data_IF_975595364379
#
_entry.id   IF_975595364379
#
_cell.length_a   1.000
_cell.length_b   1.000
_cell.length_c   1.000
_cell.angle_alpha   90.00
_cell.angle_beta   90.00
_cell.angle_gamma   90.00
#
_symmetry.space_group_name_H-M   'P 1'
#
loop_
_entity.id
_entity.type
_entity.pdbx_description
1 polymer ?
#
# COMPACT_ATOMS: atom_id res chain seq x y z
N UNK A 1 28.70 8.96 7.65
CA UNK A 1 28.66 8.11 8.89
C UNK A 1 27.59 8.12 8.66
N UNK A 2 26.92 7.08 9.09
CA UNK A 2 25.34 6.15 9.63
C UNK A 2 26.04 6.32 11.15
N UNK A 3 25.40 6.54 11.81
CA UNK A 3 25.30 6.84 13.30
C UNK A 3 25.21 5.51 13.93
N UNK A 4 25.55 4.95 15.46
CA UNK A 4 25.73 3.72 16.11
C UNK A 4 24.35 2.92 16.04
N UNK A 5 24.60 1.60 15.38
CA UNK A 5 23.53 0.86 15.14
C UNK A 5 22.64 1.02 16.43
N UNK A 6 21.49 0.50 16.17
CA UNK A 6 20.01 0.42 16.92
C UNK A 6 20.12 -1.03 17.46
N UNK A 7 19.82 -0.85 18.72
CA UNK A 7 19.64 -1.99 19.99
C UNK A 7 18.50 -2.86 19.02
N UNK A 8 18.25 -3.71 18.83
CA UNK A 8 18.01 -5.07 18.46
C UNK A 8 16.50 -5.07 19.11
N UNK A 9 16.46 -4.49 20.18
CA UNK A 9 15.10 -4.99 20.83
C UNK A 9 14.17 -3.63 20.24
N UNK A 10 14.70 -2.81 20.33
CA UNK A 10 14.09 -1.52 19.61
C UNK A 10 13.06 -2.19 18.06
N UNK A 11 13.80 -2.90 17.51
CA UNK A 11 13.47 -3.18 16.16
C UNK A 11 12.71 -4.29 16.38
N UNK A 12 12.78 -5.34 17.26
CA UNK A 12 11.73 -6.12 17.82
C UNK A 12 10.08 -5.62 18.53
N UNK A 13 10.06 -4.48 19.07
CA UNK A 13 9.26 -3.15 19.19
C UNK A 13 8.54 -2.88 18.26
N UNK A 14 8.96 -2.20 17.19
CA UNK A 14 9.08 -1.59 15.94
C UNK A 14 7.97 -2.70 15.23
N UNK A 15 8.53 -4.19 15.04
CA UNK A 15 7.64 -4.99 14.55
C UNK A 15 6.50 -5.69 15.44
N UNK A 16 6.42 -5.26 16.98
CA UNK A 16 5.06 -5.69 17.50
C UNK A 16 4.20 -4.38 17.28
N UNK A 17 4.64 -3.27 17.04
CA UNK A 17 3.64 -2.50 16.63
C UNK A 17 2.91 -2.72 15.36
N UNK A 18 4.05 -2.90 14.19
CA UNK A 18 3.36 -3.27 12.95
C UNK A 18 2.55 -4.22 12.79
N UNK A 19 2.46 -5.56 13.77
CA UNK A 19 1.87 -7.03 13.83
C UNK A 19 0.49 -6.44 14.39
N UNK A 20 0.19 -5.13 15.37
CA UNK A 20 -0.96 -4.89 15.87
C UNK A 20 -1.54 -4.36 15.47
N UNK A 21 -1.10 -3.58 14.14
CA UNK A 21 -1.93 -2.83 13.08
C UNK A 21 -2.59 -3.49 12.08
N UNK A 22 -2.60 -4.80 11.71
CA UNK A 22 -3.30 -5.42 10.52
C UNK A 22 -4.55 -6.11 11.82
N UNK A 23 -5.39 -5.31 10.68
CA UNK A 23 -6.80 -5.88 10.72
C UNK A 23 -7.16 -7.34 10.16
N UNK A 24 -8.40 -7.93 10.28
CA UNK A 24 -8.76 -8.59 10.16
C UNK A 24 -8.61 -9.67 8.85
N UNK A 25 -9.18 -7.76 7.74
CA UNK A 25 -9.29 -8.38 6.18
C UNK A 25 -7.45 -8.19 6.11
N UNK A 26 -6.64 -8.46 6.71
CA UNK A 26 -4.88 -8.68 6.49
C UNK A 26 -4.46 -7.03 5.93
N UNK A 27 -5.27 -5.94 5.81
CA UNK A 27 -5.20 -4.42 5.78
C UNK A 27 -4.34 -3.97 6.77
N UNK A 28 -3.64 -2.92 6.96
CA UNK A 28 -2.69 -2.05 7.66
C UNK A 28 -3.35 -1.11 7.98
N UNK A 29 -3.69 -0.47 8.93
CA UNK A 29 -3.89 1.04 9.18
C UNK A 29 -2.93 2.20 9.14
N UNK A 30 -3.10 3.15 9.72
CA UNK A 30 -2.15 4.49 9.61
C UNK A 30 -1.69 4.39 11.04
N UNK A 31 -2.66 4.56 12.01
CA UNK A 31 -1.76 4.96 13.58
C UNK A 31 -2.28 3.86 14.35
N UNK A 32 -3.77 3.00 14.38
CA UNK A 32 -4.61 2.69 15.19
C UNK A 32 -5.03 1.47 14.60
N UNK A 33 -5.48 0.68 15.99
CA UNK A 33 -5.97 -1.09 14.63
C UNK A 33 -7.54 -0.50 14.84
N UNK A 34 -7.29 -0.77 13.15
CA UNK A 34 -9.14 0.33 12.83
C UNK A 34 -10.31 -1.13 13.17
N UNK A 35 -10.73 -1.01 14.91
CA UNK A 35 -11.70 -1.56 15.01
C UNK A 35 -13.11 -1.27 14.79
N UNK A 36 -13.62 0.35 14.74
CA UNK A 36 -14.69 0.97 14.41
C UNK A 36 -15.72 0.56 12.97
N UNK A 37 -16.45 0.42 12.86
CA UNK A 37 -17.31 -0.30 12.00
C UNK A 37 -17.69 0.87 10.69
N UNK A 38 -17.79 0.31 9.60
CA UNK A 38 -17.66 1.60 8.43
C UNK A 38 -18.80 2.30 8.18
N UNK A 39 -19.61 1.59 8.88
CA UNK A 39 -21.00 2.60 9.05
C UNK A 39 -20.96 3.98 9.59
N UNK A 40 -20.34 3.99 10.85
CA UNK A 40 -19.62 5.20 11.77
C UNK A 40 -19.40 6.58 10.37
N UNK A 41 -18.76 6.13 9.22
CA UNK A 41 -18.62 7.30 8.21
C UNK A 41 -19.92 7.96 7.74
N UNK A 42 -21.09 7.68 8.23
CA UNK A 42 -21.97 8.31 7.95
C UNK A 42 -22.64 9.20 8.79
N UNK A 43 -21.75 9.80 9.77
CA UNK A 43 -21.52 10.32 10.79
C UNK A 43 -20.82 11.36 10.62
N UNK A 44 -20.01 11.41 9.61
CA UNK A 44 -18.70 12.24 9.18
C UNK A 44 -19.33 13.49 9.26
N UNK A 45 -19.36 15.13 9.44
CA UNK A 45 -19.91 15.95 10.07
C UNK A 45 -19.42 16.87 8.81
N UNK A 46 -18.34 16.77 8.21
CA UNK A 46 -17.67 17.40 7.17
C UNK A 46 -18.05 17.48 6.02
N UNK A 47 -18.24 18.34 5.14
CA UNK A 47 -18.91 18.57 3.76
C UNK A 47 -18.05 18.06 2.55
N UNK A 48 -16.54 17.99 2.49
CA UNK A 48 -15.48 18.16 2.14
C UNK A 48 -14.38 17.21 2.03
N UNK A 49 -14.33 16.59 2.98
CA UNK A 49 -13.37 15.33 3.35
C UNK A 49 -14.66 14.26 3.11
N UNK A 50 -13.70 12.93 2.87
CA UNK A 50 -14.40 11.50 2.71
C UNK A 50 -13.59 10.83 3.72
N UNK A 51 -13.98 9.34 4.24
CA UNK A 51 -13.14 8.36 4.92
C UNK A 51 -12.24 9.30 6.25
N UNK A 52 -13.06 10.16 7.02
CA UNK A 52 -12.26 10.76 8.03
C UNK A 52 -12.68 10.37 9.62
N UNK A 53 -14.01 9.36 9.81
CA UNK A 53 -14.47 9.44 11.02
C UNK A 53 -13.86 8.32 11.72
N UNK A 54 -13.21 7.02 10.69
CA UNK A 54 -12.55 5.92 11.78
C UNK A 54 -11.73 5.77 10.83
N UNK A 55 -10.57 4.49 11.12
CA UNK A 55 -9.84 4.48 10.76
C UNK A 55 -9.58 3.06 9.50
N UNK A 56 -9.14 3.32 8.38
CA UNK A 56 -8.88 2.64 7.54
C UNK A 56 -7.45 1.57 6.91
N UNK A 57 -7.99 0.25 6.64
CA UNK A 57 -6.72 0.06 5.87
C UNK A 57 -6.76 0.19 4.46
N UNK A 58 -5.09 0.76 4.24
CA UNK A 58 -4.41 1.18 3.42
C UNK A 58 -3.85 0.72 2.16
N UNK A 59 -3.55 0.90 0.70
CA UNK A 59 -2.64 -0.48 0.17
C UNK A 59 -1.24 0.30 0.45
N UNK A 60 -1.00 1.67 0.87
CA UNK A 60 0.62 2.10 0.95
C UNK A 60 1.23 1.37 2.50
N UNK A 61 0.01 1.20 3.16
CA UNK A 61 0.57 1.04 4.76
C UNK A 61 1.10 -0.46 4.81
N UNK A 62 0.01 -0.98 4.00
CA UNK A 62 0.15 -2.56 3.98
C UNK A 62 1.01 -2.98 2.82
N UNK A 63 1.47 -2.51 1.98
CA UNK A 63 2.52 -2.90 0.90
C UNK A 63 4.17 -2.03 1.79
N UNK A 64 4.01 -1.43 2.53
CA UNK A 64 5.16 -0.77 3.21
C UNK A 64 5.53 -1.94 4.26
N UNK A 65 4.42 -2.42 5.12
CA UNK A 65 4.49 -3.55 5.67
C UNK A 65 5.30 -4.95 5.81
N UNK A 66 4.66 -5.26 4.59
CA UNK A 66 5.14 -6.32 3.90
C UNK A 66 6.79 -5.93 3.95
N UNK A 67 7.05 -4.94 3.06
CA UNK A 67 8.28 -4.74 2.55
C UNK A 67 9.28 -4.71 3.98
N UNK A 68 8.76 -4.04 4.85
CA UNK A 68 9.91 -3.46 6.07
C UNK A 68 9.31 -5.51 6.80
N UNK A 69 9.07 -6.00 6.61
CA UNK A 69 8.64 -7.58 7.75
C UNK A 69 9.53 -8.45 7.22
N UNK A 70 9.36 -8.44 5.69
CA UNK A 70 10.10 -9.37 5.01
C UNK A 70 11.46 -9.10 4.89
N UNK A 71 12.19 -8.14 5.40
CA UNK A 71 13.42 -7.50 5.11
C UNK A 71 13.88 -8.01 6.63
N UNK A 72 12.91 -7.75 7.88
CA UNK A 72 13.44 -8.08 9.01
C UNK A 72 13.24 -9.33 9.41
N UNK A 73 12.51 -10.13 9.02
CA UNK A 73 12.47 -11.95 8.98
C UNK A 73 13.77 -12.29 8.20
N UNK A 74 13.87 -11.83 6.93
CA UNK A 74 15.47 -11.92 6.72
C UNK A 74 16.88 -12.00 7.42
N UNK A 75 17.26 -10.95 8.36
CA UNK A 75 17.74 -10.24 9.19
C UNK A 75 17.20 -11.26 10.70
N UNK A 76 16.22 -11.66 11.19
CA UNK A 76 16.45 -11.93 12.43
C UNK A 76 14.76 -13.30 12.37
N UNK A 77 15.44 -14.62 11.58
CA UNK A 77 14.70 -15.19 10.84
C UNK A 77 13.85 -15.92 12.33
N UNK A 78 14.55 -16.33 13.55
CA UNK A 78 14.18 -16.56 14.79
C UNK A 78 12.71 -16.07 15.14
N UNK A 79 12.66 -14.63 14.97
CA UNK A 79 11.91 -14.03 15.72
C UNK A 79 10.30 -14.23 15.73
N UNK A 80 9.45 -14.58 15.95
CA UNK A 80 8.00 -14.14 15.43
C UNK A 80 7.76 -14.76 14.30
N UNK A 81 8.41 -15.71 13.62
CA UNK A 81 8.73 -16.17 12.38
C UNK A 81 7.55 -16.45 12.08
N UNK A 82 6.63 -17.26 12.50
CA UNK A 82 5.01 -17.81 12.21
C UNK A 82 4.05 -16.36 12.43
N UNK A 83 3.97 -15.49 12.85
CA UNK A 83 3.11 -14.31 13.43
C UNK A 83 3.27 -13.40 11.75
N UNK A 84 4.76 -13.36 11.60
CA UNK A 84 5.06 -12.51 10.46
C UNK A 84 4.89 -12.91 9.03
N UNK A 85 5.08 -14.46 8.90
CA UNK A 85 4.73 -15.16 8.07
C UNK A 85 3.24 -15.35 7.91
N UNK A 86 2.31 -15.37 8.75
CA UNK A 86 1.16 -14.97 8.24
C UNK A 86 0.79 -13.71 8.48
N UNK A 87 1.53 -12.82 8.74
CA UNK A 87 0.71 -11.19 8.37
C UNK A 87 0.98 -11.18 6.78
N UNK A 88 2.49 -11.61 6.55
CA UNK A 88 2.62 -11.49 4.85
C UNK A 88 1.24 -11.93 3.94
N UNK A 89 1.39 -12.73 4.35
CA UNK A 89 0.19 -13.46 3.62
C UNK A 89 -1.24 -12.55 3.80
N UNK A 90 -2.00 -13.16 4.61
CA UNK A 90 -2.74 -11.81 4.76
C UNK A 90 -2.38 -10.60 4.12
N UNK A 91 -1.74 -10.06 4.49
CA UNK A 91 -1.32 -8.42 3.68
C UNK A 91 -1.02 -8.56 2.03
N UNK A 92 -0.59 -9.57 1.73
CA UNK A 92 -0.59 -9.82 0.61
C UNK A 92 -2.05 -9.91 -0.41
N UNK A 93 -2.93 -10.82 0.25
CA UNK A 93 -4.27 -10.93 -0.04
C UNK A 93 -5.19 -9.88 0.13
N UNK A 94 -5.15 -8.90 1.20
CA UNK A 94 -5.98 -7.98 0.90
C UNK A 94 -5.50 -7.27 -0.33
N UNK A 95 -4.07 -7.18 -0.62
CA UNK A 95 -3.68 -6.39 -1.89
C UNK A 95 -4.06 -6.34 -3.11
N UNK A 96 -3.97 -7.69 -3.24
CA UNK A 96 -4.69 -8.52 -3.88
C UNK A 96 -6.37 -8.16 -4.28
N UNK A 97 -7.11 -8.23 -3.03
CA UNK A 97 -8.31 -8.03 -2.83
C UNK A 97 -9.24 -6.45 -3.04
N UNK A 98 -8.05 -5.72 -3.06
CA UNK A 98 -8.40 -4.52 -3.10
C UNK A 98 -7.91 -3.58 -4.71
N UNK A 99 -7.69 -4.81 -5.64
CA UNK A 99 -7.46 -3.97 -6.72
C UNK A 99 -8.12 -3.33 -7.29
N UNK A 100 -8.45 -2.36 -8.08
CA UNK A 100 -9.25 -1.77 -8.82
C UNK A 100 -9.42 -2.13 -9.83
N UNK A 101 -10.82 -2.19 -10.82
CA UNK A 101 -11.13 -2.58 -12.35
C UNK A 101 -10.18 -2.19 -13.05
N UNK A 102 -9.73 -0.88 -13.05
CA UNK A 102 -8.64 -1.12 -13.91
C UNK A 102 -6.94 -1.64 -13.99
N UNK A 103 -6.83 -2.19 -13.10
CA UNK A 103 -5.80 -2.54 -12.31
C UNK A 103 -4.99 -1.93 -11.70
N UNK A 104 -4.92 -1.10 -11.56
CA UNK A 104 -4.38 0.33 -10.41
C UNK A 104 -4.69 -0.25 -9.16
N UNK A 105 -3.97 0.33 -8.03
CA UNK A 105 -4.73 0.40 -6.86
C UNK A 105 -4.71 1.98 -6.17
N UNK A 106 -6.02 2.50 -5.54
CA UNK A 106 -5.82 4.02 -5.68
C UNK A 106 -5.34 4.00 -4.20
N UNK A 107 -4.57 5.46 -4.28
CA UNK A 107 -3.25 6.13 -3.32
C UNK A 107 -4.57 6.86 -2.67
N UNK A 108 -3.87 7.21 -1.02
CA UNK A 108 -4.87 7.80 0.02
C UNK A 108 -3.93 9.64 0.35
N UNK A 109 -2.14 8.76 0.24
CA UNK A 109 -1.39 9.83 0.60
C UNK A 109 -0.56 10.25 -0.25
N UNK A 110 -1.03 10.30 -1.89
CA UNK A 110 -0.24 10.36 -2.84
C UNK A 110 -1.32 10.56 -4.30
N UNK A 111 -1.02 11.13 -5.38
CA UNK A 111 -2.10 11.32 -6.16
C UNK A 111 -1.62 10.02 -7.61
N UNK A 112 -2.41 9.10 -8.07
CA UNK A 112 -3.24 8.62 -6.89
C UNK A 112 -3.51 6.94 -6.94
N UNK A 113 -3.68 6.58 -8.44
CA UNK A 113 -3.61 5.35 -9.16
C UNK A 113 -1.82 4.89 -9.09
N UNK A 114 -1.19 5.50 -9.66
CA UNK A 114 0.78 5.46 -9.82
C UNK A 114 1.04 5.24 -8.31
N UNK A 115 0.81 6.11 -7.68
CA UNK A 115 1.24 6.05 -6.36
C UNK A 115 0.72 4.78 -5.85
N UNK A 116 -0.38 4.60 -5.68
CA UNK A 116 -0.74 3.49 -4.63
C UNK A 116 -0.78 2.09 -5.51
N UNK A 117 -0.59 2.09 -7.21
CA UNK A 117 0.24 0.96 -7.50
C UNK A 117 1.54 0.77 -7.03
N UNK A 118 2.67 1.52 -7.03
CA UNK A 118 3.99 1.32 -6.62
C UNK A 118 3.91 0.63 -5.55
N UNK A 119 3.34 0.89 -4.39
CA UNK A 119 2.81 0.48 -3.29
C UNK A 119 2.65 -0.67 -3.05
N UNK A 120 1.65 -1.21 -4.04
CA UNK A 120 1.34 -2.56 -3.81
C UNK A 120 2.07 -3.70 -4.71
N UNK A 121 2.56 -3.24 -5.69
CA UNK A 121 3.42 -4.03 -6.49
C UNK A 121 4.78 -4.31 -5.68
N UNK A 122 5.15 -3.02 -5.26
CA UNK A 122 6.40 -3.61 -3.94
C UNK A 122 6.27 -4.10 -3.05
N UNK A 123 5.47 -4.42 -2.51
CA UNK A 123 4.61 -5.23 -1.17
C UNK A 123 4.11 -6.77 -1.96
N UNK A 124 3.68 -6.53 -2.93
CA UNK A 124 3.07 -8.22 -3.45
C UNK A 124 4.51 -8.73 -3.93
N UNK A 125 5.39 -8.00 -4.54
CA UNK A 125 7.10 -8.64 -5.12
C UNK A 125 7.68 -9.14 -4.11
N UNK A 126 7.38 -8.22 -2.54
CA UNK A 126 8.29 -8.46 -1.23
C UNK A 126 8.03 -9.62 -0.55
N UNK A 127 6.51 -9.96 -0.95
CA UNK A 127 5.68 -11.27 -0.57
C UNK A 127 6.28 -12.34 -1.24
N UNK A 128 6.74 -12.46 -2.51
CA UNK A 128 6.86 -13.00 -3.60
C UNK A 128 6.09 -13.32 -4.46
N UNK A 129 5.42 -12.44 -4.68
CA UNK A 129 4.78 -12.45 -5.94
C UNK A 129 5.59 -12.41 -7.37
N UNK A 130 4.98 -12.59 -8.28
CA UNK A 130 5.82 -12.43 -9.59
C UNK A 130 4.67 -11.72 -10.47
N UNK A 131 4.94 -11.52 -11.95
CA UNK A 131 4.05 -11.48 -12.61
C UNK A 131 3.64 -12.58 -13.17
N UNK A 132 4.51 -14.40 -13.37
CA UNK A 132 4.51 -15.47 -13.46
C UNK A 132 2.72 -16.01 -12.22
N UNK A 133 3.20 -15.96 -11.30
CA UNK A 133 2.55 -16.67 -10.65
C UNK A 133 1.43 -15.17 -9.50
N UNK A 134 0.74 -14.35 -10.13
CA UNK A 134 -0.09 -13.17 -9.56
C UNK A 134 -0.82 -12.51 -10.91
N UNK A 135 -2.05 -12.52 -10.86
CA UNK A 135 -2.87 -11.88 -11.76
C UNK A 135 -2.65 -10.41 -10.96
N UNK A 136 -2.75 -10.15 -9.88
CA UNK A 136 -2.94 -8.90 -9.43
C UNK A 136 -1.77 -8.32 -10.19
N UNK A 137 -0.46 -8.62 -10.10
CA UNK A 137 0.87 -8.02 -10.91
C UNK A 137 0.63 -7.72 -11.76
N UNK A 138 0.37 -8.48 -12.36
CA UNK A 138 0.29 -8.49 -13.88
C UNK A 138 -0.56 -7.32 -14.30
N UNK A 139 -1.92 -7.38 -14.12
CA UNK A 139 -2.94 -6.21 -14.11
C UNK A 139 -2.19 -4.71 -13.60
N UNK A 140 -1.82 -5.07 -12.79
CA UNK A 140 -1.03 -3.69 -12.42
C UNK A 140 0.19 -3.54 -13.36
N UNK A 141 0.95 -4.28 -13.58
CA UNK A 141 2.00 -3.76 -14.95
C UNK A 141 1.26 -3.52 -15.77
N UNK A 142 0.29 -4.13 -16.08
CA UNK A 142 -0.26 -3.78 -17.23
C UNK A 142 -1.13 -2.16 -17.70
N UNK A 143 -1.46 -2.19 -16.41
CA UNK A 143 -1.81 -0.43 -15.79
C UNK A 143 -0.90 0.60 -15.96
N UNK A 144 0.28 0.72 -15.62
CA UNK A 144 1.32 1.24 -15.37
C UNK A 144 1.41 1.36 -17.09
N UNK A 145 1.87 0.23 -17.85
CA UNK A 145 1.83 0.05 -19.31
C UNK A 145 1.33 1.01 -19.99
N UNK A 146 0.09 0.93 -19.82
CA UNK A 146 -1.25 1.62 -20.49
C UNK A 146 -1.23 2.80 -20.52
N UNK A 147 -0.67 3.32 -19.04
CA UNK A 147 -0.64 4.24 -18.64
C UNK A 147 0.50 5.76 -19.34
N UNK A 148 1.37 5.19 -19.52
CA UNK A 148 2.53 5.57 -19.88
C UNK A 148 2.66 6.75 -20.81
N UNK A 149 3.03 7.97 -21.07
CA UNK A 149 2.32 8.90 -21.46
C UNK A 149 3.54 8.44 -23.31
N UNK A 150 3.38 9.26 -24.35
CA UNK A 150 4.44 9.42 -25.88
C UNK A 150 5.58 9.67 -25.08
N UNK A 151 6.18 10.58 -24.21
CA UNK A 151 7.36 11.05 -23.56
C UNK A 151 8.29 10.13 -22.90
N UNK A 152 7.70 8.94 -22.44
CA UNK A 152 7.88 7.51 -21.67
C UNK A 152 7.76 7.90 -20.14
N UNK A 153 6.81 8.70 -19.83
CA UNK A 153 6.81 8.89 -18.16
C UNK A 153 5.08 8.86 -17.74
N UNK A 154 4.85 9.06 -16.59
CA UNK A 154 4.06 8.88 -16.51
C UNK A 154 3.19 10.71 -15.62
N UNK A 155 2.16 10.70 -15.75
CA UNK A 155 1.21 11.88 -15.95
C UNK A 155 -0.03 11.69 -15.08
N UNK A 156 -0.24 11.92 -13.69
CA UNK A 156 -1.93 11.41 -12.83
C UNK A 156 -2.30 12.77 -12.65
N UNK A 157 -3.32 13.22 -12.98
CA UNK A 157 -4.16 14.36 -12.22
C UNK A 157 -4.74 14.48 -11.10
N UNK A 158 -4.85 15.44 -10.24
CA UNK A 158 -5.60 15.40 -8.91
C UNK A 158 -6.65 15.20 -9.03
N UNK A 159 -7.35 15.35 -10.24
CA UNK A 159 -8.68 14.85 -10.15
C UNK A 159 -8.98 13.62 -10.34
N UNK A 160 -8.27 13.12 -10.06
CA UNK A 160 -8.19 11.22 -10.02
C UNK A 160 -8.50 10.38 -8.38
N UNK A 161 -8.07 11.78 -7.62
CA UNK A 161 -8.61 11.63 -6.79
C UNK A 161 -9.98 11.83 -6.03
N UNK A 162 -10.30 12.98 -6.53
CA UNK A 162 -11.89 12.77 -6.21
C UNK A 162 -13.08 12.16 -6.79
N UNK A 163 -12.43 11.82 -7.82
CA UNK A 163 -13.23 10.86 -9.14
C UNK A 163 -13.25 9.49 -8.57
N UNK A 164 -11.83 9.33 -7.85
CA UNK A 164 -11.66 7.84 -7.79
C UNK A 164 -11.26 6.83 -9.18
N UNK A 165 -11.05 7.41 -9.95
CA UNK A 165 -10.54 7.36 -11.22
C UNK A 165 -9.29 7.59 -11.89
N UNK A 166 -8.68 7.13 -12.85
CA UNK A 166 -7.68 7.29 -13.25
C UNK A 166 -7.21 8.53 -14.51
N UNK A 167 -7.21 9.75 -13.99
CA UNK A 167 -7.16 11.28 -14.68
C UNK A 167 -6.04 11.45 -15.32
N UNK A 168 -5.60 11.01 -16.65
CA UNK A 168 -4.79 11.37 -16.95
C UNK A 168 -3.87 13.11 -16.81
N UNK A 169 -3.03 13.45 -16.36
CA UNK A 169 -2.60 14.61 -16.80
C UNK A 169 -2.18 15.17 -18.07
N UNK A 170 -2.36 16.24 -18.45
CA UNK A 170 -2.53 17.02 -19.76
C UNK A 170 -1.66 17.81 -19.87
N UNK A 171 -0.54 17.50 -20.89
CA UNK A 171 0.63 18.04 -20.85
C UNK A 171 2.11 17.02 -20.95
N UNK A 172 2.75 17.68 -20.07
CA UNK A 172 4.10 17.16 -19.98
C UNK A 172 3.75 15.82 -18.84
N UNK A 173 4.73 14.94 -18.45
CA UNK A 173 4.97 13.90 -17.50
C UNK A 173 5.14 14.57 -16.23
N UNK A 174 4.73 13.96 -15.14
CA UNK A 174 5.18 14.48 -14.07
C UNK A 174 6.39 13.66 -13.34
N UNK A 175 7.65 14.20 -12.70
CA UNK A 175 8.88 13.48 -12.35
C UNK A 175 8.31 12.53 -11.22
N UNK A 176 7.32 12.63 -9.89
CA UNK A 176 7.45 11.98 -9.18
C UNK A 176 6.57 11.02 -9.35
N UNK A 177 5.60 10.96 -10.23
CA UNK A 177 4.55 9.84 -10.57
C UNK A 177 5.58 8.85 -11.83
N UNK A 178 6.90 9.19 -12.46
CA UNK A 178 7.34 8.70 -13.18
C UNK A 178 8.50 7.51 -12.77
N UNK A 179 8.75 8.07 -11.55
CA UNK A 179 9.95 7.76 -10.85
C UNK A 179 9.56 6.06 -10.21
#
# INVERSE_FOLDING_TARGET
VVGEKMDTERLYDSVNILLSLQSQNGGVSVWEPAVAQSWLELLNPTEFFADIVIEHEYAECTGSAIQALVLFKKLYPEHRKREIETFIAKAAMFLEDTQYPNGGWYGNWGICFTYGTWFALGGLTAAGKTYYNCAAVRKGVEFLLTTQQEDGGWGESYLSCPKKEFVPLEGKSNLTQTA
#
